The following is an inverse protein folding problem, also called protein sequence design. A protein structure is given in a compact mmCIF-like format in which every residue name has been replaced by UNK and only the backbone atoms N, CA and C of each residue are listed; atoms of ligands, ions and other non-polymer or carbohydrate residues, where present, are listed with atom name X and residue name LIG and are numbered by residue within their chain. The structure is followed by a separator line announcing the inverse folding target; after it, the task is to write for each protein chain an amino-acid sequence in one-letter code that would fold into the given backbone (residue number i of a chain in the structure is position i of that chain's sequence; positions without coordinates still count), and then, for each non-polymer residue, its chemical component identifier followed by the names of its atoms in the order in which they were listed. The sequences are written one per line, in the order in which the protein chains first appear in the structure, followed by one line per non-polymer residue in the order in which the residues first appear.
data_IF_369574976839
#
_entry.id   IF_369574976839
#
_cell.length_a   1.000
_cell.length_b   1.000
_cell.length_c   1.000
_cell.angle_alpha   90.00
_cell.angle_beta   90.00
_cell.angle_gamma   90.00
#
_symmetry.space_group_name_H-M   'P 1'
#
loop_
_entity.id
_entity.type
_entity.pdbx_description
1 polymer ?
#
# COMPACT_ATOMS: atom_id res chain seq x y z
N UNK A 1 15.52 -1.00 -20.37
CA UNK A 1 14.22 -0.41 -19.85
C UNK A 1 14.69 0.16 -18.65
N UNK A 2 13.58 1.10 -18.31
CA UNK A 2 13.77 1.95 -16.84
C UNK A 2 14.35 1.33 -15.73
N UNK A 3 13.78 -0.12 -15.42
CA UNK A 3 13.83 -1.17 -14.34
C UNK A 3 14.80 -1.30 -14.60
N UNK A 4 15.96 -1.56 -15.95
CA UNK A 4 17.08 -1.89 -15.32
C UNK A 4 18.07 -0.86 -15.48
N UNK A 5 18.24 0.06 -15.83
CA UNK A 5 18.85 1.46 -15.35
C UNK A 5 18.75 2.11 -13.79
N UNK A 6 17.32 1.51 -13.21
CA UNK A 6 17.29 1.67 -11.50
C UNK A 6 17.95 0.41 -11.17
N UNK A 7 17.69 -1.04 -11.46
CA UNK A 7 18.35 -1.76 -10.94
C UNK A 7 20.12 -1.97 -10.91
N UNK A 8 20.81 -0.96 -12.12
CA UNK A 8 22.01 -0.77 -11.86
C UNK A 8 22.57 0.35 -10.90
N UNK A 9 21.56 1.50 -10.56
CA UNK A 9 21.65 2.65 -9.65
C UNK A 9 21.89 1.81 -7.96
N UNK A 10 21.15 0.76 -8.19
CA UNK A 10 20.32 0.66 -6.47
C UNK A 10 20.81 -0.84 -5.99
N UNK A 11 21.00 -1.84 -6.91
CA UNK A 11 21.14 -2.97 -6.62
C UNK A 11 22.38 -3.52 -5.62
N UNK A 12 23.34 -2.47 -5.79
CA UNK A 12 24.31 -2.93 -4.95
C UNK A 12 23.72 -2.52 -3.56
N UNK A 13 23.48 -1.57 -3.50
CA UNK A 13 22.46 -1.08 -1.53
C UNK A 13 20.86 -2.23 -1.75
N UNK A 14 20.43 -1.81 -2.51
CA UNK A 14 18.74 -2.55 -2.56
C UNK A 14 18.66 -3.73 -3.51
N UNK A 15 18.94 -4.61 -3.46
CA UNK A 15 19.28 -6.09 -4.53
C UNK A 15 17.58 -6.50 -4.30
N UNK A 16 16.99 -6.49 -3.10
CA UNK A 16 15.34 -7.04 -3.31
C UNK A 16 14.94 -6.29 -3.85
N UNK A 17 14.60 -4.86 -4.14
CA UNK A 17 13.89 -4.38 -5.06
C UNK A 17 13.38 -4.39 -6.40
N UNK A 18 14.68 -4.38 -6.69
CA UNK A 18 14.67 -5.09 -8.81
C UNK A 18 13.92 -6.35 -8.72
N UNK A 19 14.71 -7.07 -7.75
CA UNK A 19 14.30 -8.41 -7.62
C UNK A 19 13.05 -8.83 -7.48
N UNK A 20 12.24 -8.30 -6.32
CA UNK A 20 10.69 -7.95 -6.32
C UNK A 20 9.82 -7.38 -7.64
N UNK A 21 10.30 -6.60 -8.21
CA UNK A 21 9.78 -6.09 -9.22
C UNK A 21 9.77 -6.55 -10.71
N UNK A 22 11.13 -7.83 -10.55
CA UNK A 22 10.94 -8.80 -12.19
C UNK A 22 10.00 -10.31 -11.63
N UNK A 23 10.28 -10.13 -10.53
CA UNK A 23 9.13 -11.21 -9.86
C UNK A 23 7.90 -11.19 -9.91
N UNK A 24 7.29 -9.98 -9.56
CA UNK A 24 6.01 -9.73 -9.97
C UNK A 24 5.88 -8.61 -10.92
N UNK A 25 6.38 -9.10 -12.24
CA UNK A 25 6.64 -8.06 -13.61
C UNK A 25 4.72 -8.66 -14.28
N UNK A 26 4.79 -9.37 -14.47
CA UNK A 26 3.65 -10.17 -14.85
C UNK A 26 2.20 -9.46 -14.55
N UNK A 27 2.10 -9.21 -13.29
CA UNK A 27 0.95 -8.78 -12.69
C UNK A 27 0.95 -6.87 -12.55
N UNK A 28 2.51 -6.82 -12.23
CA UNK A 28 2.32 -5.00 -12.20
C UNK A 28 2.29 -3.88 -13.43
N UNK A 29 2.73 -4.79 -14.84
CA UNK A 29 2.76 -4.33 -16.01
C UNK A 29 1.16 -3.67 -16.46
N UNK A 30 0.07 -5.12 -16.03
CA UNK A 30 -1.18 -4.27 -16.04
C UNK A 30 -1.44 -3.15 -16.05
N UNK A 31 -0.79 -2.25 -15.06
CA UNK A 31 -1.12 -1.00 -14.94
C UNK A 31 -0.80 -0.14 -16.10
N UNK A 32 0.45 -0.57 -16.94
CA UNK A 32 0.48 0.62 -18.00
C UNK A 32 -0.71 -0.07 -18.95
N UNK A 33 -1.43 -0.45 -19.02
CA UNK A 33 -2.57 -0.89 -19.46
C UNK A 33 -3.82 -0.03 -19.84
N UNK A 34 -3.92 0.60 -18.44
CA UNK A 34 -5.23 1.28 -17.54
C UNK A 34 -4.96 2.88 -18.71
N UNK A 35 -6.23 3.98 -18.28
CA UNK A 35 -6.07 5.42 -19.00
C UNK A 35 -5.43 5.89 -17.82
N UNK A 36 -5.12 7.03 -18.26
CA UNK A 36 -3.75 7.95 -17.49
C UNK A 36 -4.73 8.44 -15.97
N UNK A 37 -5.97 8.62 -16.10
CA UNK A 37 -7.29 8.83 -15.22
C UNK A 37 -7.03 8.12 -14.31
N UNK A 38 -7.23 6.66 -14.12
CA UNK A 38 -7.30 5.42 -14.06
C UNK A 38 -5.39 5.20 -13.40
N UNK A 39 -4.58 5.29 -13.57
CA UNK A 39 -3.06 5.68 -13.56
C UNK A 39 -2.99 6.31 -12.12
N UNK A 40 -3.53 7.69 -12.53
CA UNK A 40 -2.97 8.47 -11.72
C UNK A 40 -3.83 7.71 -10.29
N UNK A 41 -5.03 7.54 -10.04
CA UNK A 41 -6.14 7.02 -8.93
C UNK A 41 -4.89 6.10 -7.89
N UNK A 42 -4.33 4.88 -9.39
CA UNK A 42 -4.18 3.96 -8.59
C UNK A 42 -2.49 4.48 -8.03
N UNK A 43 -1.75 5.37 -8.89
CA UNK A 43 -0.11 5.09 -8.13
C UNK A 43 -0.01 6.25 -7.33
N UNK A 44 -1.39 7.13 -6.76
CA UNK A 44 -1.65 8.23 -5.79
C UNK A 44 -1.82 7.16 -4.69
N UNK A 45 -1.04 7.49 -3.71
CA UNK A 45 -0.82 6.82 -2.20
C UNK A 45 -2.00 6.96 -0.89
N UNK A 46 -2.86 8.78 -1.22
CA UNK A 46 -3.57 9.03 -0.65
C UNK A 46 -4.49 8.65 -0.04
N UNK A 47 -5.43 8.41 -0.84
CA UNK A 47 -6.82 7.25 -0.42
C UNK A 47 -6.53 6.29 0.66
N UNK A 48 -5.36 5.16 0.52
CA UNK A 48 -5.17 4.27 0.98
C UNK A 48 -3.94 5.27 2.27
N UNK A 49 -3.45 5.76 2.39
CA UNK A 49 -2.72 6.31 3.24
C UNK A 49 -3.52 7.13 4.56
N UNK A 50 -4.68 7.97 3.40
CA UNK A 50 -5.37 8.71 4.51
C UNK A 50 -6.14 7.16 4.95
N UNK A 51 -6.73 6.47 4.77
CA UNK A 51 -7.73 5.14 5.62
C UNK A 51 -6.46 4.61 6.62
N UNK A 52 -5.28 4.42 6.33
CA UNK A 52 -4.51 3.79 7.27
C UNK A 52 -4.05 4.45 8.21
N UNK A 53 -4.10 5.46 7.86
CA UNK A 53 -3.77 6.60 9.02
C UNK A 53 -5.28 7.07 10.14
N UNK A 54 -6.40 6.69 9.96
CA UNK A 54 -7.53 6.37 10.71
C UNK A 54 -7.73 5.45 11.45
N UNK A 55 -7.14 4.55 10.79
CA UNK A 55 -7.21 3.12 11.53
C UNK A 55 -5.79 2.86 12.53
N UNK A 56 -4.59 3.27 12.37
CA UNK A 56 -3.65 3.19 12.97
C UNK A 56 -3.90 4.34 14.40
N UNK A 57 -4.66 5.78 14.22
CA UNK A 57 -5.47 6.58 15.23
C UNK A 57 -6.00 5.58 16.37
N UNK A 58 -7.07 4.74 15.72
CA UNK A 58 -8.28 4.21 16.37
C UNK A 58 -7.43 3.08 17.46
N UNK A 59 -6.63 2.68 16.68
CA UNK A 59 -5.80 0.81 17.88
C UNK A 59 -4.94 1.64 18.90
N UNK A 60 -4.23 3.12 18.21
CA UNK A 60 -2.81 3.39 19.46
C UNK A 60 -3.62 3.82 20.59
N UNK A 61 -4.77 3.85 21.03
CA UNK A 61 -5.35 3.97 22.45
C UNK A 61 -4.63 2.38 23.02
N UNK A 62 -5.56 1.68 22.26
CA UNK A 62 -5.22 0.46 23.02
C UNK A 62 -4.70 -0.71 22.17
N UNK A 63 -3.80 -1.23 23.27
CA UNK A 63 -2.49 -1.97 23.54
C UNK A 63 -2.80 -3.31 23.18
N UNK A 64 -3.90 -4.18 23.65
CA UNK A 64 -4.57 -5.33 22.96
C UNK A 64 -6.05 -5.38 23.15
N UNK A 65 -6.22 -6.11 22.20
CA UNK A 65 -7.70 -6.37 22.23
C UNK A 65 -7.87 -7.98 22.59
N UNK A 66 -9.42 -8.31 22.86
CA UNK A 66 -9.50 -9.18 23.76
C UNK A 66 -10.05 -10.53 22.49
N UNK A 67 -10.57 -9.53 21.51
CA UNK A 67 -11.23 -10.80 20.67
C UNK A 67 -10.85 -10.13 19.22
N UNK A 68 -10.93 -10.78 17.90
CA UNK A 68 -10.78 -10.53 16.48
C UNK A 68 -11.87 -9.76 16.39
N UNK A 69 -13.53 -9.93 16.90
CA UNK A 69 -14.43 -9.07 16.77
C UNK A 69 -14.66 -7.77 17.62
N UNK A 70 -13.66 -7.56 19.08
CA UNK A 70 -13.46 -6.29 19.03
C UNK A 70 -12.35 -5.26 18.84
N UNK A 71 -11.69 -5.49 17.80
CA UNK A 71 -10.76 -4.85 16.65
C UNK A 71 -11.63 -4.60 15.43
N UNK A 72 -12.38 -5.99 14.86
CA UNK A 72 -13.22 -5.67 13.70
C UNK A 72 -14.34 -4.45 13.99
N UNK A 73 -14.90 -4.05 15.57
CA UNK A 73 -15.20 -3.22 15.92
C UNK A 73 -15.25 -2.13 15.70
N UNK A 74 -13.82 -1.58 16.54
CA UNK A 74 -13.25 -0.46 16.20
C UNK A 74 -12.82 -0.19 15.17
N UNK A 75 -12.13 -0.74 14.17
CA UNK A 75 -11.78 -0.31 12.73
C UNK A 75 -13.10 -0.20 12.09
N UNK A 76 -14.74 -0.78 12.12
CA UNK A 76 -15.55 -0.42 11.30
C UNK A 76 -16.05 1.14 12.02
N UNK A 77 -16.03 1.14 13.15
CA UNK A 77 -16.83 2.16 14.10
C UNK A 77 -15.60 3.57 13.58
N UNK A 78 -14.40 3.15 13.34
CA UNK A 78 -13.29 4.37 13.21
C UNK A 78 -13.29 4.86 11.52
N UNK A 79 -13.65 3.82 11.01
CA UNK A 79 -13.75 4.51 9.47
C UNK A 79 -14.96 4.80 8.99
N UNK A 80 -16.09 4.64 10.02
CA UNK A 80 -17.63 5.09 9.39
C UNK A 80 -17.44 6.41 10.19
N UNK A 81 -16.76 6.53 11.37
CA UNK A 81 -16.87 8.17 12.19
C UNK A 81 -16.09 9.12 10.88
N UNK A 82 -14.79 8.81 10.46
CA UNK A 82 -14.31 9.19 9.41
C UNK A 82 -14.43 9.16 7.65
N UNK A 83 -15.49 8.83 7.45
CA UNK A 83 -16.13 8.59 5.94
C UNK A 83 -17.63 9.84 6.06
#
# INVERSE_FOLDING_TARGET
MALDKSAEAWDDRYPQISKSWRAHWEYLNTFFSYPPDIRKAIYTTNAIESLNSVIRAAIKKRKVFPTDDSVRKVIYLAIKDAS
#
